data_IF_011050360977
#
_entry.id   IF_011050360977
#
_cell.length_a   1.000
_cell.length_b   1.000
_cell.length_c   1.000
_cell.angle_alpha   90.00
_cell.angle_beta   90.00
_cell.angle_gamma   90.00
#
_symmetry.space_group_name_H-M   'P 1'
#
loop_
_entity.id
_entity.type
_entity.pdbx_description
1 polymer ?
#
# COMPACT_ATOMS: atom_id res chain seq x y z
N UNK A 1 -6.27 13.04 -1.58
CA UNK A 1 -6.31 11.07 -1.72
C UNK A 1 -5.42 10.54 -2.86
N UNK A 2 -5.85 10.20 -4.01
CA UNK A 2 -5.39 9.68 -5.20
C UNK A 2 -4.27 10.35 -6.18
N UNK A 3 -4.27 11.71 -5.75
CA UNK A 3 -3.20 12.22 -6.61
C UNK A 3 -1.87 11.89 -5.72
N UNK A 4 -2.02 11.51 -4.07
CA UNK A 4 -0.90 11.79 -3.13
C UNK A 4 -0.40 9.95 -3.40
N UNK A 5 -1.60 9.16 -3.62
CA UNK A 5 -0.93 7.62 -3.45
C UNK A 5 -0.06 7.28 -5.01
N UNK A 6 -0.53 7.97 -5.92
CA UNK A 6 -0.19 7.66 -7.30
C UNK A 6 1.44 8.66 -6.94
N UNK A 7 1.60 9.44 -6.42
CA UNK A 7 2.87 10.86 -6.44
C UNK A 7 3.91 9.54 -5.36
N UNK A 8 3.26 8.92 -4.12
CA UNK A 8 4.11 7.86 -3.42
C UNK A 8 4.54 6.39 -3.96
N UNK A 9 3.63 6.12 -4.72
CA UNK A 9 3.69 4.67 -5.48
C UNK A 9 4.45 4.35 -6.62
N UNK A 10 4.53 5.85 -7.46
CA UNK A 10 5.80 6.18 -8.51
C UNK A 10 5.10 5.74 -9.77
N UNK A 11 3.84 5.29 -9.82
CA UNK A 11 2.50 5.60 -10.83
C UNK A 11 2.59 6.21 -11.33
N UNK A 12 1.82 6.48 -12.52
CA UNK A 12 1.13 7.74 -13.03
C UNK A 12 0.04 7.31 -12.79
N UNK A 13 -0.61 9.01 -12.06
CA UNK A 13 -1.89 8.91 -12.28
C UNK A 13 -3.31 8.44 -12.82
N UNK A 14 -3.88 7.92 -12.29
CA UNK A 14 -4.93 7.30 -13.27
C UNK A 14 -5.34 8.08 -14.45
N UNK A 15 -5.86 8.06 -15.67
CA UNK A 15 -6.31 8.36 -16.81
C UNK A 15 -7.58 8.60 -16.95
N UNK A 16 -8.33 8.30 -15.85
CA UNK A 16 -9.99 8.16 -15.77
C UNK A 16 -10.40 7.27 -14.45
N UNK A 17 -11.72 7.04 -14.41
CA UNK A 17 -12.35 6.12 -12.84
C UNK A 17 -11.80 5.17 -12.90
N UNK A 18 -11.35 4.31 -11.94
CA UNK A 18 -11.60 2.96 -11.58
C UNK A 18 -12.36 2.10 -10.75
N UNK A 19 -12.58 1.33 -11.74
CA UNK A 19 -14.21 0.79 -11.45
C UNK A 19 -13.37 -0.08 -9.81
N UNK A 20 -15.09 -0.04 -9.28
CA UNK A 20 -15.18 -0.41 -7.96
C UNK A 20 -16.29 -1.55 -8.12
N UNK A 21 -15.97 -2.67 -7.62
CA UNK A 21 -17.46 -3.64 -7.27
C UNK A 21 -17.83 -3.68 -5.69
N UNK A 22 -18.89 -3.49 -5.27
CA UNK A 22 -18.77 -4.02 -4.01
C UNK A 22 -19.87 -4.88 -4.09
N UNK A 23 -19.39 -5.88 -3.66
CA UNK A 23 -20.49 -7.49 -3.63
C UNK A 23 -20.31 -8.33 -2.72
N UNK A 24 -21.40 -9.18 -2.27
CA UNK A 24 -21.27 -9.61 -1.37
C UNK A 24 -20.32 -10.67 -0.86
N UNK A 25 -19.66 -11.58 -1.30
CA UNK A 25 -18.24 -12.03 -1.52
C UNK A 25 -17.12 -11.29 -2.80
N UNK A 26 -16.02 -11.06 -1.88
CA UNK A 26 -14.86 -10.64 -2.78
C UNK A 26 -13.22 -11.10 -2.21
N UNK A 27 -13.76 -12.70 -2.18
CA UNK A 27 -12.19 -13.65 -1.67
C UNK A 27 -11.87 -14.06 0.06
N UNK A 28 -11.19 -14.56 0.04
CA UNK A 28 -11.00 -14.70 1.39
C UNK A 28 -10.69 -14.06 2.14
N UNK A 29 -9.70 -13.07 1.95
CA UNK A 29 -9.36 -11.53 1.98
C UNK A 29 -10.32 -10.50 2.20
N UNK A 30 -11.78 -10.50 1.26
CA UNK A 30 -12.64 -9.52 1.54
C UNK A 30 -12.33 -8.32 0.57
N UNK A 31 -11.45 -8.25 -0.45
CA UNK A 31 -10.92 -7.37 -1.72
C UNK A 31 -10.08 -8.37 -2.54
N UNK A 32 -9.93 -7.77 -3.79
CA UNK A 32 -8.76 -7.83 -4.61
C UNK A 32 -8.92 -7.31 -5.80
N UNK A 33 -8.10 -7.08 -6.08
CA UNK A 33 -7.62 -6.15 -7.48
C UNK A 33 -7.37 -7.20 -8.85
N UNK A 34 -7.73 -6.63 -9.98
CA UNK A 34 -7.44 -7.06 -11.62
C UNK A 34 -6.54 -5.89 -12.08
N UNK A 35 -5.79 -6.51 -13.08
CA UNK A 35 -4.97 -5.42 -13.06
C UNK A 35 -5.32 -5.43 -14.58
N UNK A 36 -6.58 -5.92 -15.54
CA UNK A 36 -6.33 -5.62 -16.98
C UNK A 36 -7.66 -6.41 -17.38
N UNK A 37 -8.49 -5.42 -17.43
CA UNK A 37 -8.67 -3.93 -17.30
C UNK A 37 -8.81 -4.10 -15.48
N UNK A 38 -8.46 -2.56 -15.02
CA UNK A 38 -8.16 -2.77 -13.66
C UNK A 38 -9.65 -2.60 -13.14
N UNK A 39 -10.13 -3.66 -12.09
CA UNK A 39 -11.23 -3.78 -11.55
C UNK A 39 -10.61 -4.27 -10.09
N UNK A 40 -11.64 -3.52 -9.39
CA UNK A 40 -11.47 -3.81 -7.88
C UNK A 40 -13.52 -4.21 -7.03
N UNK A 41 -12.70 -5.16 -6.32
CA UNK A 41 -13.74 -5.54 -6.21
C UNK A 41 -13.80 -5.61 -4.49
N UNK A 42 -14.89 -5.22 -3.59
CA UNK A 42 -15.13 -4.96 -1.65
C UNK A 42 -15.93 -5.91 -1.35
N UNK A 43 -15.96 -6.14 -0.22
CA UNK A 43 -17.02 -7.28 0.20
C UNK A 43 -17.61 -6.51 1.11
N UNK A 44 -19.19 -6.54 0.59
CA UNK A 44 -20.24 -5.45 1.46
C UNK A 44 -20.29 -6.60 2.52
N UNK A 45 -19.83 -8.06 2.82
CA UNK A 45 -20.56 -8.62 4.36
C UNK A 45 -19.59 -9.02 4.75
N UNK A 46 -18.72 -8.41 4.41
CA UNK A 46 -17.07 -8.46 5.74
C UNK A 46 -17.22 -7.05 6.51
N UNK A 47 -17.23 -7.46 7.64
CA UNK A 47 -16.68 -6.15 8.83
C UNK A 47 -15.84 -5.38 8.78
N UNK A 48 -14.57 -6.09 8.50
CA UNK A 48 -13.03 -5.70 7.92
C UNK A 48 -13.51 -4.14 6.89
N UNK A 49 -14.11 -4.56 5.93
CA UNK A 49 -14.14 -3.33 4.76
C UNK A 49 -15.33 -2.33 4.96
N UNK A 50 -15.68 -2.22 6.16
CA UNK A 50 -16.99 -1.63 6.31
C UNK A 50 -15.81 0.26 6.63
N UNK A 51 -17.20 1.36 6.38
CA UNK A 51 -16.93 2.22 7.26
C UNK A 51 -15.38 3.36 6.17
N UNK A 52 -14.73 3.94 6.99
CA UNK A 52 -13.45 4.54 6.86
C UNK A 52 -12.80 3.41 6.53
N UNK A 53 -12.63 2.02 6.74
CA UNK A 53 -11.60 0.80 6.16
C UNK A 53 -12.04 0.41 4.94
N UNK A 54 -13.00 0.95 4.79
CA UNK A 54 -13.49 0.62 2.96
C UNK A 54 -13.05 1.66 2.66
N UNK A 55 -12.77 2.73 2.90
CA UNK A 55 -12.02 3.53 1.84
C UNK A 55 -10.57 3.46 1.61
N UNK A 56 -9.96 3.13 2.99
CA UNK A 56 -8.54 2.43 2.54
C UNK A 56 -8.33 1.51 2.16
N UNK A 57 -8.98 0.51 2.34
CA UNK A 57 -9.35 -0.68 1.24
C UNK A 57 -9.22 -0.25 -0.34
N UNK A 58 -9.97 0.73 -0.42
CA UNK A 58 -10.12 0.90 -1.85
C UNK A 58 -8.77 1.29 -2.64
N UNK A 59 -8.05 2.14 -1.49
CA UNK A 59 -7.30 2.96 -2.09
C UNK A 59 -5.97 1.84 -1.72
N UNK A 60 -6.07 0.96 -0.94
CA UNK A 60 -4.62 0.19 -0.58
C UNK A 60 -4.99 -1.03 -2.43
N UNK A 61 -6.26 -1.51 -2.77
CA UNK A 61 -6.37 -2.04 -3.74
C UNK A 61 -5.71 -1.32 -4.83
N UNK A 62 -6.45 -0.25 -4.92
CA UNK A 62 -6.26 0.72 -6.04
C UNK A 62 -4.94 1.00 -6.18
N UNK A 63 -3.77 1.06 -5.65
CA UNK A 63 -2.74 1.09 -5.16
C UNK A 63 -1.27 -0.16 -5.98
N UNK A 64 -1.96 -1.26 -6.18
CA UNK A 64 -2.01 -2.39 -6.48
C UNK A 64 -1.66 -1.79 -8.15
N UNK A 65 -2.70 -1.15 -8.75
CA UNK A 65 -2.26 -0.92 -10.20
C UNK A 65 -1.16 0.64 -10.41
N UNK A 66 -0.62 1.16 -9.51
CA UNK A 66 0.19 2.40 -9.11
C UNK A 66 1.33 1.77 -9.01
N UNK A 67 1.65 0.65 -7.87
CA UNK A 67 2.90 -0.07 -7.52
C UNK A 67 4.00 -0.54 -8.02
N UNK A 68 3.42 -0.74 -9.02
CA UNK A 68 3.95 -1.81 -10.30
C UNK A 68 5.73 -1.35 -10.35
N UNK A 69 5.83 0.26 -10.97
CA UNK A 69 7.41 0.69 -11.12
C UNK A 69 7.92 0.47 -9.92
N UNK A 70 7.63 0.56 -8.74
CA UNK A 70 8.43 0.73 -7.43
C UNK A 70 9.04 -0.99 -7.20
N UNK A 71 7.68 -2.04 -7.71
CA UNK A 71 7.60 -3.21 -7.28
C UNK A 71 8.93 -3.97 -7.68
N UNK A 72 9.37 -4.07 -9.14
CA UNK A 72 10.30 -4.00 -10.28
C UNK A 72 11.71 -3.54 -9.83
N UNK A 73 11.75 -1.80 -9.21
CA UNK A 73 12.83 -1.54 -8.73
C UNK A 73 13.10 -2.10 -7.48
N UNK A 74 12.57 -2.12 -6.28
CA UNK A 74 12.72 -2.86 -5.40
C UNK A 74 13.32 -4.56 -5.62
N UNK A 75 13.01 -4.92 -6.56
CA UNK A 75 13.60 -6.50 -6.88
C UNK A 75 14.83 -6.73 -7.00
N UNK A 76 14.98 -6.10 -8.23
CA UNK A 76 16.61 -5.08 -8.64
C UNK A 76 17.46 -4.96 -7.31
N UNK A 77 16.80 -4.13 -6.86
CA UNK A 77 17.22 -3.71 -5.44
C UNK A 77 17.94 -4.62 -4.28
N UNK A 78 16.67 -5.56 -4.11
CA UNK A 78 17.32 -6.86 -3.13
C UNK A 78 18.29 -7.35 -3.71
N UNK A 79 18.42 -7.79 -4.98
CA UNK A 79 19.32 -8.41 -5.93
C UNK A 79 20.43 -8.18 -5.87
N UNK A 80 21.04 -6.85 -6.09
CA UNK A 80 21.87 -6.09 -5.68
C UNK A 80 22.68 -5.92 -4.70
N UNK A 81 21.95 -5.68 -3.50
CA UNK A 81 22.30 -6.00 -2.63
C UNK A 81 22.23 -7.45 -1.64
N UNK A 82 22.31 -8.46 -2.35
CA UNK A 82 22.31 -9.31 -1.38
C UNK A 82 21.64 -10.16 -0.63
N UNK A 83 20.14 -8.92 -0.37
CA UNK A 83 18.84 -9.40 0.13
C UNK A 83 18.07 -10.06 -0.28
N UNK A 84 18.11 -11.22 -0.33
CA UNK A 84 16.49 -11.87 -1.23
C UNK A 84 15.62 -12.59 0.26
N UNK A 85 14.40 -12.50 -0.71
CA UNK A 85 13.86 -12.67 0.73
C UNK A 85 13.05 -11.14 1.43
N UNK A 86 13.22 -10.55 1.15
CA UNK A 86 12.17 -9.25 1.20
C UNK A 86 11.31 -8.58 0.43
N UNK A 87 11.10 -9.90 -0.36
CA UNK A 87 10.21 -9.85 -2.12
C UNK A 87 8.54 -8.91 -1.68
N UNK A 88 8.09 -9.25 -0.09
CA UNK A 88 7.33 -8.81 0.66
C UNK A 88 7.42 -7.28 1.01
N UNK A 89 8.35 -6.88 0.80
CA UNK A 89 8.18 -5.32 1.71
C UNK A 89 7.15 -4.65 0.63
N UNK A 90 7.15 -4.59 -1.17
CA UNK A 90 6.68 -4.07 -1.82
C UNK A 90 4.83 -4.02 -1.45
N UNK A 91 4.32 -4.86 -0.18
CA UNK A 91 2.68 -4.96 -0.25
C UNK A 91 3.05 -4.31 1.28
N UNK A 92 4.09 -4.56 1.91
CA UNK A 92 3.53 -3.47 3.82
C UNK A 92 3.86 -2.61 3.21
N UNK A 93 5.25 -1.89 2.17
CA UNK A 93 4.77 -0.23 1.98
C UNK A 93 3.78 0.30 1.61
N UNK A 94 2.59 -0.46 0.29
CA UNK A 94 1.43 -0.38 -0.27
C UNK A 94 0.31 -0.32 1.07
N UNK A 95 0.25 -0.84 2.08
CA UNK A 95 -0.48 -0.72 3.20
C UNK A 95 -0.32 0.32 4.26
N UNK A 96 1.07 0.43 4.51
CA UNK A 96 1.57 1.80 4.87
C UNK A 96 1.30 3.29 4.30
N UNK A 97 1.54 2.81 2.85
CA UNK A 97 1.15 4.50 1.59
C UNK A 97 -0.53 4.86 2.12
N UNK A 98 -1.03 3.14 2.01
CA UNK A 98 -2.71 3.67 1.85
C UNK A 98 -3.13 4.26 3.53
N UNK A 99 -2.74 3.25 4.50
CA UNK A 99 -3.16 3.94 5.71
C UNK A 99 -2.51 5.42 5.99
N UNK A 100 -1.32 5.63 5.86
CA UNK A 100 -0.76 7.04 6.10
C UNK A 100 -1.59 8.12 5.52
N UNK A 101 -2.20 7.86 4.12
CA UNK A 101 -2.76 8.67 3.37
C UNK A 101 -4.26 8.89 3.68
N UNK A 102 -4.96 8.27 4.05
CA UNK A 102 -6.03 8.25 4.60
C UNK A 102 -6.10 8.47 5.92
N UNK A 103 -5.22 8.00 6.61
CA UNK A 103 -5.35 9.19 8.23
C UNK A 103 -5.33 10.57 8.24
N UNK A 104 -4.29 11.15 7.29
CA UNK A 104 -4.36 12.33 6.57
C UNK A 104 -5.43 13.10 6.52
N UNK A 105 -6.58 12.46 5.77
CA UNK A 105 -8.12 13.05 5.48
C UNK A 105 -8.52 12.56 6.36
N UNK A 106 -8.85 11.56 7.08
CA UNK A 106 -10.11 11.63 7.76
C UNK A 106 -9.57 11.81 9.28
N UNK A 107 -8.37 12.32 9.76
CA UNK A 107 -7.85 12.81 10.87
C UNK A 107 -6.94 11.65 12.02
N UNK A 108 -6.63 11.91 12.76
CA UNK A 108 -5.36 11.47 14.00
C UNK A 108 -6.31 10.25 14.20
N UNK A 109 -7.90 10.10 14.64
CA UNK A 109 -8.68 8.82 15.08
C UNK A 109 -8.98 7.83 14.56
N UNK A 110 -8.29 8.17 12.97
CA UNK A 110 -8.41 7.12 12.03
C UNK A 110 -7.00 6.00 12.41
N UNK A 111 -7.55 4.90 12.46
CA UNK A 111 -6.34 3.68 13.15
C UNK A 111 -6.37 3.54 11.53
N UNK A 112 -5.00 2.57 10.97
CA UNK A 112 -4.50 2.30 9.39
C UNK A 112 -5.23 1.07 9.68
N UNK A 113 -5.58 0.61 8.74
CA UNK A 113 -6.15 -0.80 8.09
C UNK A 113 -5.12 -2.24 8.66
N UNK A 114 -3.76 -1.83 8.37
CA UNK A 114 -2.43 -2.77 8.87
C UNK A 114 -2.96 -2.82 9.59
N UNK A 115 -2.62 -1.62 11.21
CA UNK A 115 -2.65 -1.74 12.24
C UNK A 115 -3.89 -2.58 13.01
N UNK A 116 -5.17 -2.32 12.70
CA UNK A 116 -6.36 -2.35 12.95
C UNK A 116 -6.73 -3.53 12.79
N UNK A 117 -6.44 -4.45 11.62
CA UNK A 117 -6.07 -5.66 11.39
C UNK A 117 -5.03 -6.49 11.69
N UNK A 118 -4.11 -5.62 12.98
CA UNK A 118 -2.75 -6.59 13.49
C UNK A 118 -1.80 -6.87 11.91
N UNK A 119 -2.01 -7.23 10.85
CA UNK A 119 -0.95 -7.30 9.65
C UNK A 119 0.67 -6.84 9.68
N UNK A 120 0.93 -6.26 10.53
CA UNK A 120 2.36 -6.04 11.06
C UNK A 120 2.66 -7.28 12.02
N UNK A 121 2.13 -8.10 12.75
CA UNK A 121 2.49 -8.65 13.86
C UNK A 121 2.16 -10.42 12.97
N UNK A 122 0.76 -10.48 12.19
CA UNK A 122 0.79 -11.92 11.69
C UNK A 122 1.38 -11.85 10.77
N UNK A 123 2.30 -10.58 9.76
CA UNK A 123 2.57 -11.44 8.73
C UNK A 123 4.59 -11.07 8.84
N UNK A 124 4.81 -12.07 8.44
CA UNK A 124 6.26 -12.26 8.42
C UNK A 124 6.92 -11.52 7.87
N UNK A 125 7.90 -10.47 8.45
CA UNK A 125 8.66 -9.78 8.90
C UNK A 125 8.35 -8.36 8.48
N UNK A 126 7.03 -8.29 8.48
CA UNK A 126 6.29 -6.60 8.76
C UNK A 126 6.86 -6.08 9.80
N UNK A 127 6.15 -6.73 11.09
CA UNK A 127 6.87 -5.54 12.14
C UNK A 127 8.22 -5.06 12.06
N UNK A 128 9.58 -5.42 11.44
CA UNK A 128 10.69 -4.85 11.13
C UNK A 128 10.56 -3.86 10.35
N UNK A 129 9.63 -4.02 9.41
CA UNK A 129 9.66 -3.31 8.77
C UNK A 129 8.96 -1.89 8.98
N UNK A 130 8.02 -1.90 10.10
CA UNK A 130 7.43 -0.64 10.03
C UNK A 130 8.04 0.51 10.79
N UNK A 131 9.20 0.08 11.58
CA UNK A 131 10.33 1.13 11.86
C UNK A 131 10.89 2.04 10.62
N UNK A 132 11.18 1.19 9.85
CA UNK A 132 11.85 1.83 8.56
C UNK A 132 10.92 2.44 7.38
N UNK A 133 9.68 2.45 7.78
CA UNK A 133 8.45 2.58 6.15
C UNK A 133 8.54 4.30 7.85
N UNK A 134 8.27 4.25 8.92
CA UNK A 134 7.91 5.43 9.01
C UNK A 134 9.12 6.10 8.93
N UNK A 135 10.88 5.71 8.97
CA UNK A 135 11.81 6.72 8.99
C UNK A 135 11.74 7.05 7.45
N UNK A 136 11.82 6.17 6.22
CA UNK A 136 12.33 6.39 5.10
C UNK A 136 10.82 6.24 4.23
N UNK A 137 9.51 6.08 4.51
CA UNK A 137 8.50 6.25 3.81
C UNK A 137 8.10 7.29 3.49
N UNK A 138 7.41 8.24 5.09
CA UNK A 138 7.00 9.07 5.81
C UNK A 138 7.39 10.54 4.67
N UNK A 139 8.98 10.65 4.51
CA UNK A 139 9.45 11.97 3.52
C UNK A 139 8.98 11.52 2.09
N UNK A 140 8.37 10.43 1.62
CA UNK A 140 8.16 10.10 0.66
C UNK A 140 6.73 10.59 0.61
N UNK A 141 5.63 10.19 1.55
CA UNK A 141 4.59 10.39 1.78
C UNK A 141 3.97 12.17 1.77
N UNK A 142 4.96 12.71 3.00
CA UNK A 142 5.31 14.18 2.49
C UNK A 142 5.88 14.92 1.49
N UNK A 143 6.06 14.38 -0.12
CA UNK A 143 6.83 14.98 -1.35
C UNK A 143 8.32 15.71 -1.33
N UNK A 144 8.83 14.86 0.50
CA UNK A 144 9.92 16.08 0.67
C UNK A 144 11.21 14.42 0.24
N UNK A 145 10.81 13.68 -0.39
CA UNK A 145 11.88 12.90 -1.21
C UNK A 145 11.12 12.41 -2.29
N UNK A 146 11.86 11.43 -3.27
CA UNK A 146 11.39 11.10 -4.75
C UNK A 146 11.21 9.06 -3.98
N UNK A 147 10.02 8.49 -4.49
CA UNK A 147 9.46 6.81 -4.24
C UNK A 147 10.96 6.18 -4.56
N UNK A 148 11.98 6.69 -5.29
CA UNK A 148 13.07 5.73 -5.61
C UNK A 148 14.01 6.08 -4.55
N UNK A 149 14.47 7.34 -4.17
CA UNK A 149 15.04 7.68 -2.72
C UNK A 149 14.66 7.46 -1.46
N UNK A 150 13.03 7.45 -1.41
CA UNK A 150 12.53 6.25 -0.21
C UNK A 150 12.69 4.84 -0.09
N UNK A 151 12.94 3.98 -1.50
CA UNK A 151 12.89 2.78 -2.10
C UNK A 151 14.52 2.46 -1.48
N UNK A 152 15.56 2.91 -1.99
CA UNK A 152 17.17 2.80 -2.16
C UNK A 152 17.26 2.74 -0.56
N UNK A 153 16.50 4.14 0.31
CA UNK A 153 17.03 4.46 1.57
C UNK A 153 16.67 3.24 2.80
N UNK A 154 15.32 2.57 2.64
CA UNK A 154 14.48 1.56 2.98
C UNK A 154 15.52 0.19 2.49
N UNK A 155 15.90 -0.43 1.56
CA UNK A 155 16.47 -1.77 1.14
C UNK A 155 17.83 -1.48 1.54
N UNK A 156 18.68 -0.09 1.62
CA UNK A 156 20.06 -0.07 2.23
C UNK A 156 19.67 -0.39 3.85
N UNK A 157 18.60 -0.14 4.78
CA UNK A 157 18.31 -0.09 6.05
C UNK A 157 17.91 -1.58 6.60
N UNK A 158 17.48 -2.73 5.63
CA UNK A 158 17.10 -3.92 5.78
C UNK A 158 18.22 -4.97 6.39
#
# INVERSE_FOLDING_TARGET
>A
MAKNMAAALGGPPPQGAMRADVTAFAGPVGAYTILGPVLIAISSTDERHQGPAAVESLFHEAGHALIFPLTRELRTALEETGKPGHDDLWHALLFFTAGEVVKRQLGPDHVPYAKAQHLWERVPKWSSYLPLLDKHWIPVIDGKATPSDGLKALVAAL
#
